data_IF_721986146968
#
_entry.id   IF_721986146968
#
_cell.length_a   1.000
_cell.length_b   1.000
_cell.length_c   1.000
_cell.angle_alpha   90.00
_cell.angle_beta   90.00
_cell.angle_gamma   90.00
#
_symmetry.space_group_name_H-M   'P 1'
#
loop_
_entity.id
_entity.type
_entity.pdbx_description
1 polymer ?
#
# COMPACT_ATOMS: atom_id res chain seq x y z
N UNK A 1 61.42 -22.95 -3.26
CA UNK A 1 61.92 -21.23 -3.50
C UNK A 1 60.23 -21.36 -4.26
N UNK A 2 59.68 -21.41 -5.20
CA UNK A 2 58.02 -21.39 -6.02
C UNK A 2 57.42 -21.11 -4.67
N UNK A 3 56.82 -22.64 -3.92
CA UNK A 3 56.23 -22.36 -3.34
C UNK A 3 55.68 -21.39 -2.36
N UNK A 4 56.56 -20.83 -1.98
CA UNK A 4 56.22 -19.56 -1.49
C UNK A 4 56.05 -18.27 -2.30
N UNK A 5 56.55 -18.11 -3.20
CA UNK A 5 56.04 -17.32 -4.15
C UNK A 5 54.58 -17.15 -4.31
N UNK A 6 54.32 -17.98 -4.75
CA UNK A 6 52.45 -18.76 -5.23
C UNK A 6 51.56 -17.83 -4.11
N UNK A 7 52.37 -18.35 -2.36
CA UNK A 7 51.76 -17.91 -1.23
C UNK A 7 51.25 -16.13 -1.48
N UNK A 8 52.87 -15.61 -1.80
CA UNK A 8 52.78 -14.10 -1.63
C UNK A 8 51.95 -13.44 -2.73
N UNK A 9 51.89 -13.86 -3.54
CA UNK A 9 50.71 -13.36 -4.94
C UNK A 9 49.34 -13.64 -4.65
N UNK A 10 48.98 -14.98 -4.38
CA UNK A 10 47.55 -15.08 -3.87
C UNK A 10 47.24 -14.05 -2.94
N UNK A 11 47.96 -13.80 -2.04
CA UNK A 11 47.88 -12.59 -0.77
C UNK A 11 47.90 -11.23 -1.35
N UNK A 12 48.63 -11.18 -2.29
CA UNK A 12 48.45 -9.67 -2.96
C UNK A 12 47.29 -9.53 -3.28
N UNK A 13 47.15 -10.39 -4.41
CA UNK A 13 45.27 -10.67 -5.40
C UNK A 13 44.38 -10.45 -4.26
N UNK A 14 44.00 -11.05 -2.95
CA UNK A 14 42.88 -10.64 -1.98
C UNK A 14 43.34 -9.55 -1.28
N UNK A 15 43.86 -9.04 -1.57
CA UNK A 15 44.57 -7.57 -1.00
C UNK A 15 43.94 -6.17 -1.45
N UNK A 16 44.62 -6.67 -2.79
CA UNK A 16 44.15 -5.74 -4.16
C UNK A 16 42.50 -5.99 -4.56
N UNK A 17 41.88 -7.00 -4.52
CA UNK A 17 40.46 -7.18 -5.18
C UNK A 17 39.65 -7.66 -4.09
N UNK A 18 39.04 -6.50 -2.76
CA UNK A 18 38.25 -7.28 -1.58
C UNK A 18 37.18 -7.64 -2.71
N UNK A 19 36.66 -8.90 -2.74
CA UNK A 19 35.55 -9.45 -2.99
C UNK A 19 33.96 -8.61 -2.20
N UNK A 20 33.51 -7.37 -3.01
CA UNK A 20 32.38 -6.71 -2.77
C UNK A 20 31.39 -7.52 -2.67
N UNK A 21 30.91 -7.20 -1.42
CA UNK A 21 29.22 -8.46 -1.37
C UNK A 21 28.38 -7.57 -2.15
N UNK A 22 28.42 -8.01 -3.17
CA UNK A 22 27.72 -7.40 -4.40
C UNK A 22 25.88 -7.60 -4.39
N UNK A 23 25.37 -8.82 -3.27
CA UNK A 23 23.79 -9.44 -3.25
C UNK A 23 23.40 -8.95 -2.25
N UNK A 24 24.01 -9.15 -1.19
CA UNK A 24 23.24 -9.36 0.45
C UNK A 24 22.34 -7.93 0.93
N UNK A 25 22.96 -6.56 0.41
CA UNK A 25 22.00 -5.51 0.76
C UNK A 25 21.38 -4.92 0.25
N UNK A 26 21.78 -5.09 -1.32
CA UNK A 26 20.93 -4.01 -2.37
C UNK A 26 19.83 -4.25 -2.31
N UNK A 27 19.29 -5.90 -1.85
CA UNK A 27 17.52 -6.08 -1.83
C UNK A 27 16.86 -5.58 -0.89
N UNK A 28 17.63 -5.35 0.54
CA UNK A 28 16.77 -4.88 1.42
C UNK A 28 16.32 -3.66 1.51
N UNK A 29 17.30 -2.70 1.22
CA UNK A 29 17.70 -1.33 1.43
C UNK A 29 16.55 -0.55 0.04
N UNK A 30 16.75 -1.36 -0.98
CA UNK A 30 15.75 -1.12 -2.26
C UNK A 30 14.62 -1.19 -1.87
N UNK A 31 14.12 -2.26 -1.27
CA UNK A 31 12.93 -2.73 -0.78
C UNK A 31 11.99 -1.62 0.19
N UNK A 32 12.80 -1.25 0.98
CA UNK A 32 12.89 -0.29 2.14
C UNK A 32 12.79 0.57 1.53
N UNK A 33 13.47 1.48 0.75
CA UNK A 33 13.17 3.01 0.21
C UNK A 33 12.56 2.94 -0.94
N UNK A 34 12.05 1.83 -1.56
CA UNK A 34 10.41 1.85 -2.66
C UNK A 34 9.10 1.93 -1.97
N UNK A 35 9.71 1.27 -0.30
CA UNK A 35 8.13 1.40 0.72
C UNK A 35 7.99 2.40 1.50
N UNK A 36 9.09 3.07 2.01
CA UNK A 36 9.01 4.57 2.33
C UNK A 36 8.67 5.72 1.21
N UNK A 37 9.08 5.13 -0.35
CA UNK A 37 8.24 6.39 -1.07
C UNK A 37 6.92 5.87 -1.42
N UNK A 38 7.16 4.43 -1.75
CA UNK A 38 5.28 4.30 -1.90
C UNK A 38 4.47 4.46 -0.93
N UNK A 39 4.74 4.67 0.80
CA UNK A 39 4.05 4.88 2.10
C UNK A 39 4.02 6.40 1.53
N UNK A 40 4.72 7.27 1.54
CA UNK A 40 4.95 8.82 1.78
C UNK A 40 4.17 9.44 0.00
N UNK A 41 4.04 8.30 -0.80
CA UNK A 41 3.13 9.10 -2.08
C UNK A 41 2.12 8.85 -1.82
N UNK A 42 1.74 7.39 -0.91
CA UNK A 42 0.03 6.82 -1.20
C UNK A 42 -0.62 7.50 0.01
N UNK A 43 0.31 8.30 1.39
CA UNK A 43 -0.45 8.94 2.37
C UNK A 43 -1.23 10.18 1.95
N UNK A 44 -0.61 10.64 0.98
CA UNK A 44 -1.74 11.78 0.64
C UNK A 44 -3.00 12.08 -0.11
N UNK A 45 -2.92 10.67 -0.34
CA UNK A 45 -3.96 10.24 -1.40
C UNK A 45 -5.34 10.08 -0.55
N UNK A 46 -6.06 11.08 -1.01
CA UNK A 46 -7.65 10.46 -0.11
C UNK A 46 -8.77 10.01 -1.20
N UNK A 47 -9.42 8.93 -0.53
CA UNK A 47 -11.08 8.87 -1.85
C UNK A 47 -11.32 9.86 -1.62
N UNK A 48 -12.27 9.95 -2.50
CA UNK A 48 -13.00 11.19 -2.66
C UNK A 48 -14.76 10.72 -3.95
N UNK A 49 -15.98 10.73 -3.44
CA UNK A 49 -17.16 10.63 -4.38
C UNK A 49 -17.01 11.40 -5.35
N UNK A 50 -16.45 11.40 -6.90
CA UNK A 50 -17.01 11.76 -7.76
C UNK A 50 -18.81 12.34 -8.21
N UNK A 51 -19.54 11.71 -7.83
CA UNK A 51 -20.99 11.70 -7.56
C UNK A 51 -21.53 10.68 -8.77
N UNK A 52 -22.37 10.49 -8.74
CA UNK A 52 -23.30 11.35 -8.37
C UNK A 52 -23.98 10.51 -7.01
N UNK A 53 -23.87 11.59 -6.00
CA UNK A 53 -24.71 11.60 -4.54
C UNK A 53 -25.37 10.36 -4.20
N UNK A 54 -26.73 10.07 -5.12
CA UNK A 54 -27.90 9.61 -4.68
C UNK A 54 -28.54 9.36 -6.35
N UNK A 55 -27.56 9.09 -7.00
CA UNK A 55 -28.28 7.91 -8.46
C UNK A 55 -27.98 7.21 -8.80
N UNK A 56 -28.86 6.10 -9.62
CA UNK A 56 -28.87 4.93 -9.44
C UNK A 56 -30.23 3.91 -9.18
N UNK A 57 -30.19 2.95 -9.12
CA UNK A 57 -30.97 1.63 -9.09
C UNK A 57 -31.51 1.29 -7.40
N UNK A 58 -32.42 1.61 -6.66
CA UNK A 58 -32.24 0.89 -5.81
C UNK A 58 -33.43 0.21 -5.60
N UNK A 59 -32.37 -1.10 -4.69
CA UNK A 59 -32.92 -2.68 -4.46
C UNK A 59 -34.05 -2.30 -3.59
N UNK A 60 -33.43 -2.19 -2.57
CA UNK A 60 -34.41 -2.35 -1.13
C UNK A 60 -33.82 -1.17 -0.18
N UNK A 61 -35.06 -0.28 1.02
CA UNK A 61 -34.68 0.59 1.74
C UNK A 61 -35.26 0.09 3.36
N UNK A 62 -34.13 0.45 4.42
CA UNK A 62 -35.25 -0.04 5.88
C UNK A 62 -34.48 1.31 6.82
N UNK A 63 -36.32 1.31 7.40
CA UNK A 63 -35.68 2.04 8.59
C UNK A 63 -35.60 1.68 9.75
N UNK A 64 -35.07 2.23 10.99
CA UNK A 64 -35.03 1.65 12.51
C UNK A 64 -36.35 1.61 13.13
N UNK A 65 -37.09 0.79 13.34
CA UNK A 65 -37.94 1.03 14.63
C UNK A 65 -37.37 2.22 15.60
N UNK A 66 -38.19 3.49 15.98
CA UNK A 66 -37.98 4.63 17.25
C UNK A 66 -36.54 5.58 17.13
N UNK A 67 -36.06 5.08 15.47
CA UNK A 67 -35.23 6.05 15.18
C UNK A 67 -35.90 7.16 13.84
N UNK A 68 -36.42 7.65 13.70
CA UNK A 68 -36.92 8.40 12.75
C UNK A 68 -35.76 8.71 11.60
N UNK A 69 -34.71 8.79 11.91
CA UNK A 69 -33.29 9.52 11.42
C UNK A 69 -32.62 9.25 10.69
N UNK A 70 -32.53 7.00 11.37
CA UNK A 70 -31.99 6.26 10.61
C UNK A 70 -32.62 5.54 9.47
N UNK A 71 -31.87 5.24 8.38
CA UNK A 71 -32.15 4.34 7.23
C UNK A 71 -30.97 3.75 6.76
N UNK A 72 -31.28 2.61 6.29
CA UNK A 72 -30.32 1.68 4.78
C UNK A 72 -31.13 1.82 3.80
N UNK A 73 -30.74 2.20 2.48
CA UNK A 73 -30.70 1.50 1.29
C UNK A 73 -29.73 1.11 0.53
N UNK A 74 -30.42 -0.19 -0.35
CA UNK A 74 -29.67 -1.25 -1.26
C UNK A 74 -29.41 -0.85 -2.58
N UNK A 75 -27.90 0.02 -3.26
CA UNK A 75 -28.15 0.00 -4.53
C UNK A 75 -27.90 -0.78 -5.17
N UNK A 76 -27.89 -0.95 -6.28
CA UNK A 76 -27.85 -2.37 -7.54
C UNK A 76 -26.45 -1.69 -7.75
N UNK A 77 -24.97 -2.47 -7.47
CA UNK A 77 -23.95 -2.18 -7.88
C UNK A 77 -23.56 -1.18 -7.62
N UNK A 78 -23.72 -0.28 -6.69
CA UNK A 78 -23.51 0.64 -5.34
C UNK A 78 -23.56 0.50 -3.75
N UNK A 79 -23.70 -1.26 -3.14
CA UNK A 79 -23.65 -1.73 -2.04
C UNK A 79 -24.50 -0.97 -1.28
N UNK A 80 -24.42 -0.89 0.05
CA UNK A 80 -25.00 -0.24 1.12
C UNK A 80 -25.41 0.84 1.60
N UNK A 81 -25.84 1.91 2.04
CA UNK A 81 -25.82 3.03 2.00
C UNK A 81 -26.32 3.22 3.50
N UNK A 82 -26.24 4.28 4.46
CA UNK A 82 -26.76 4.60 5.78
C UNK A 82 -26.60 5.85 6.20
N UNK A 83 -28.09 6.57 5.96
CA UNK A 83 -28.21 7.98 6.27
C UNK A 83 -28.72 7.80 7.98
N UNK A 84 -28.34 9.34 8.89
CA UNK A 84 -29.16 9.66 10.14
C UNK A 84 -29.21 10.79 10.31
N UNK A 85 -29.84 11.04 9.15
CA UNK A 85 -30.38 12.67 9.57
C UNK A 85 -31.56 12.50 8.39
N UNK A 86 -31.92 11.17 8.53
CA UNK A 86 -33.53 11.27 7.16
C UNK A 86 -32.93 11.52 5.86
N UNK A 87 -32.24 10.86 5.24
CA UNK A 87 -31.41 10.82 4.20
C UNK A 87 -31.23 12.26 3.38
N UNK A 88 -30.94 12.96 4.25
CA UNK A 88 -29.90 14.67 3.41
C UNK A 88 -28.69 14.06 3.05
N UNK A 89 -27.98 12.98 4.11
CA UNK A 89 -26.53 12.33 3.54
C UNK A 89 -26.64 11.16 3.87
N UNK A 90 -25.84 10.70 2.70
CA UNK A 90 -26.21 9.00 3.30
C UNK A 90 -24.24 8.74 3.08
#
# INVERSE_FOLDING_TARGET
MIRSYIIFVLMIFIIIFPEEPEFAQTSVEKLEQTSLISDSANNGMRWRLIGPFRAGRALAAAGIPGDPATFYFVSVDGGVWKTTNAGVTW
#
